data_IF_918126807637
#
_entry.id   IF_918126807637
#
_cell.length_a   1.000
_cell.length_b   1.000
_cell.length_c   1.000
_cell.angle_alpha   90.00
_cell.angle_beta   90.00
_cell.angle_gamma   90.00
#
_symmetry.space_group_name_H-M   'P 1'
#
loop_
_entity.id
_entity.type
_entity.pdbx_description
1 polymer ?
#
# COMPACT_ATOMS: atom_id res chain seq x y z
N UNK A 1 -21.22 -14.94 2.99
CA UNK A 1 -20.46 -13.62 4.08
C UNK A 1 -20.10 -12.90 3.38
N UNK A 2 -19.92 -11.71 3.49
CA UNK A 2 -19.06 -10.59 3.24
C UNK A 2 -17.38 -10.92 4.06
N UNK A 3 -16.62 -10.78 2.66
CA UNK A 3 -14.67 -10.90 3.48
C UNK A 3 -14.02 -10.08 3.25
N UNK A 4 -13.20 -9.39 3.48
CA UNK A 4 -11.97 -8.84 3.76
C UNK A 4 -11.52 -8.88 2.47
N UNK A 5 -10.77 -7.72 1.70
CA UNK A 5 -9.66 -7.57 0.48
C UNK A 5 -8.56 -8.59 0.95
N UNK A 6 -8.28 -8.74 2.59
CA UNK A 6 -7.10 -9.56 2.55
C UNK A 6 -7.30 -10.91 2.67
N UNK A 7 -8.24 -11.32 3.33
CA UNK A 7 -8.93 -12.75 2.84
C UNK A 7 -9.20 -13.00 1.46
N UNK A 8 -9.85 -12.52 0.52
CA UNK A 8 -10.07 -12.83 -0.75
C UNK A 8 -8.14 -12.86 -1.59
N UNK A 9 -7.42 -11.71 -1.15
CA UNK A 9 -6.26 -12.19 -1.09
C UNK A 9 -5.58 -13.12 -0.75
N UNK A 10 -5.19 -13.36 0.35
CA UNK A 10 -5.25 -15.25 0.82
C UNK A 10 -5.67 -16.29 0.20
N UNK A 11 -7.08 -16.41 0.52
CA UNK A 11 -7.95 -17.56 -0.35
C UNK A 11 -7.30 -17.51 -1.92
N UNK A 12 -7.01 -16.85 -2.66
CA UNK A 12 -6.15 -16.73 -4.05
C UNK A 12 -4.77 -17.28 -4.22
N UNK A 13 -4.35 -16.58 -3.34
CA UNK A 13 -2.87 -17.14 -3.19
C UNK A 13 -2.77 -18.69 -2.90
N UNK A 14 -3.56 -19.02 -1.76
CA UNK A 14 -3.66 -20.74 -1.59
C UNK A 14 -3.96 -21.32 -2.84
N UNK A 15 -5.04 -20.67 -3.49
CA UNK A 15 -5.52 -21.79 -4.68
C UNK A 15 -4.93 -21.61 -5.99
N UNK A 16 -3.99 -20.39 -6.07
CA UNK A 16 -3.25 -19.91 -7.52
C UNK A 16 -1.48 -20.46 -7.32
N UNK A 17 -0.99 -20.40 -5.94
CA UNK A 17 0.17 -21.07 -5.61
C UNK A 17 1.37 -20.51 -6.68
N UNK A 18 1.85 -21.29 -7.88
CA UNK A 18 3.04 -21.25 -8.23
C UNK A 18 2.65 -20.67 -9.85
N UNK A 19 1.41 -19.61 -9.64
CA UNK A 19 0.88 -19.56 -11.30
C UNK A 19 1.55 -17.77 -11.19
N UNK A 20 1.93 -17.57 -12.25
CA UNK A 20 2.01 -15.54 -12.20
C UNK A 20 0.97 -15.26 -11.65
N UNK A 21 1.19 -13.98 -10.56
CA UNK A 21 0.63 -12.81 -9.96
C UNK A 21 0.98 -11.86 -10.32
N UNK A 22 2.09 -11.63 -10.48
CA UNK A 22 2.75 -10.16 -11.41
C UNK A 22 3.88 -10.82 -12.18
N UNK A 23 3.61 -9.24 -13.20
CA UNK A 23 4.91 -9.11 -14.01
C UNK A 23 5.41 -7.87 -14.26
N UNK A 24 6.63 -8.33 -14.04
CA UNK A 24 7.67 -6.90 -13.81
C UNK A 24 8.49 -7.11 -15.32
N UNK A 25 8.76 -5.37 -16.02
CA UNK A 25 9.51 -5.93 -17.03
C UNK A 25 10.94 -5.07 -16.01
N UNK A 26 11.91 -6.01 -15.80
CA UNK A 26 13.21 -5.72 -15.43
C UNK A 26 14.65 -5.91 -16.85
N UNK A 27 15.35 -4.60 -17.13
CA UNK A 27 15.90 -4.78 -18.47
C UNK A 27 15.78 -5.38 -19.69
N UNK A 28 14.38 -4.90 -19.95
CA UNK A 28 14.02 -6.15 -20.48
C UNK A 28 13.59 -6.42 -21.20
N UNK A 29 13.15 -7.53 -19.75
CA UNK A 29 12.38 -9.00 -19.90
C UNK A 29 11.64 -8.85 -18.86
N UNK A 30 10.80 -9.55 -19.04
CA UNK A 30 9.49 -9.89 -17.96
C UNK A 30 10.00 -11.16 -17.25
N UNK A 31 9.73 -10.55 -15.95
CA UNK A 31 9.91 -11.57 -14.69
C UNK A 31 8.58 -11.99 -14.10
N UNK A 32 8.51 -12.97 -13.24
CA UNK A 32 7.16 -13.10 -12.93
C UNK A 32 7.79 -13.21 -11.64
N UNK A 33 6.32 -12.94 -10.60
CA UNK A 33 6.29 -12.98 -9.23
C UNK A 33 5.02 -13.89 -8.63
N UNK A 34 5.07 -14.96 -8.74
CA UNK A 34 4.07 -16.22 -8.53
C UNK A 34 3.17 -15.80 -7.57
N UNK A 35 1.90 -16.36 -7.10
CA UNK A 35 1.21 -16.16 -5.90
C UNK A 35 1.72 -16.20 -4.46
N UNK A 36 2.17 -17.42 -4.93
CA UNK A 36 2.82 -18.11 -3.14
C UNK A 36 3.76 -17.07 -3.10
N UNK A 37 5.46 -16.14 -4.01
CA UNK A 37 5.74 -15.05 -3.50
C UNK A 37 5.23 -13.91 -3.07
N UNK A 38 4.37 -13.56 -4.01
CA UNK A 38 3.64 -12.15 -3.85
C UNK A 38 2.70 -12.30 -2.69
N UNK A 39 2.22 -13.52 -2.17
CA UNK A 39 1.48 -13.57 -0.60
C UNK A 39 2.83 -13.35 0.35
N UNK A 40 3.91 -14.19 0.58
CA UNK A 40 5.22 -14.44 0.75
C UNK A 40 5.91 -12.42 1.10
N UNK A 41 5.74 -11.98 0.25
CA UNK A 41 6.27 -10.48 0.36
C UNK A 41 5.82 -9.56 1.10
N UNK A 42 3.57 -9.57 0.59
CA UNK A 42 2.88 -8.56 1.48
C UNK A 42 3.15 -9.13 3.38
N UNK A 43 3.01 -10.50 3.02
CA UNK A 43 2.91 -10.86 4.87
C UNK A 43 4.43 -10.62 5.35
N UNK A 44 5.72 -10.40 4.78
CA UNK A 44 6.97 -10.07 5.43
C UNK A 44 6.80 -8.34 4.95
N UNK A 45 6.18 -7.76 4.71
CA UNK A 45 6.12 -6.11 4.21
C UNK A 45 5.24 -5.77 5.26
N UNK A 46 4.03 -6.54 5.64
CA UNK A 46 2.88 -6.04 6.49
C UNK A 46 3.53 -6.41 8.16
N UNK A 47 4.90 -7.29 8.71
CA UNK A 47 5.59 -7.38 9.32
C UNK A 47 6.34 -6.70 10.04
N UNK A 48 6.84 -5.89 8.63
CA UNK A 48 8.01 -5.05 8.86
C UNK A 48 7.55 -3.51 8.97
N UNK A 49 6.30 -3.25 8.32
CA UNK A 49 5.08 -2.30 8.89
C UNK A 49 5.16 -1.99 10.24
N UNK A 50 4.79 -3.02 10.22
CA UNK A 50 3.92 -3.00 11.82
C UNK A 50 5.20 -2.78 13.13
N UNK A 51 6.45 -3.47 12.92
CA UNK A 51 7.79 -3.29 13.50
C UNK A 51 7.79 -1.95 13.38
N UNK A 52 7.77 -1.14 12.34
CA UNK A 52 8.58 0.16 11.82
C UNK A 52 7.48 1.23 12.82
N UNK A 53 6.05 0.82 12.88
CA UNK A 53 5.31 1.44 14.42
C UNK A 53 3.98 1.96 13.51
N UNK A 54 3.59 1.13 12.29
CA UNK A 54 2.11 1.23 11.97
C UNK A 54 1.02 0.87 12.83
N UNK A 55 0.22 1.61 13.11
CA UNK A 55 -0.73 1.26 13.91
C UNK A 55 -1.77 0.98 13.44
N UNK A 56 -3.07 -0.21 13.69
CA UNK A 56 -4.48 -0.20 13.18
C UNK A 56 -5.04 1.46 12.73
N UNK A 57 -5.79 1.46 11.57
CA UNK A 57 -6.51 3.19 11.63
C UNK A 57 -5.14 3.82 10.84
N UNK A 58 -4.30 3.86 11.69
CA UNK A 58 -3.21 4.70 10.91
C UNK A 58 -3.14 4.86 8.76
N UNK A 59 -3.26 6.38 8.24
CA UNK A 59 -2.90 5.99 6.96
C UNK A 59 -1.67 6.00 6.69
N UNK A 60 -1.61 5.56 5.50
CA UNK A 60 -0.63 4.62 4.78
C UNK A 60 -0.63 5.35 3.45
N UNK A 61 0.61 6.43 3.27
CA UNK A 61 0.40 7.23 2.04
C UNK A 61 1.60 6.22 0.76
N UNK A 62 0.93 6.21 -0.29
CA UNK A 62 1.98 6.04 -1.36
C UNK A 62 2.10 6.99 -2.73
N UNK A 63 3.23 7.79 -2.53
CA UNK A 63 4.03 8.58 -3.68
C UNK A 63 4.81 7.63 -4.69
N UNK A 64 4.11 7.23 -5.53
CA UNK A 64 5.12 6.00 -6.11
C UNK A 64 4.68 6.10 -7.56
N UNK A 65 4.86 5.54 -8.62
CA UNK A 65 4.49 4.63 -9.73
C UNK A 65 3.93 3.03 -9.69
N UNK A 66 3.25 2.25 -10.87
CA UNK A 66 2.74 1.40 -10.15
C UNK A 66 4.18 0.10 -10.58
N UNK A 67 4.13 -0.13 -9.75
CA UNK A 67 4.93 -1.39 -9.36
C UNK A 67 5.15 -2.54 -8.68
N UNK A 68 5.35 -3.25 -8.68
CA UNK A 68 5.44 -4.15 -7.65
C UNK A 68 5.80 -3.94 -6.05
N UNK A 69 6.35 -2.86 -5.46
CA UNK A 69 6.46 -2.45 -4.67
C UNK A 69 5.59 -1.59 -4.33
N UNK A 70 4.56 -1.08 -4.85
CA UNK A 70 3.62 -0.59 -4.90
C UNK A 70 2.36 -1.41 -4.41
N UNK A 71 1.74 -2.49 -5.14
CA UNK A 71 1.35 -3.03 -4.53
C UNK A 71 1.22 -4.14 -3.51
N UNK A 72 2.41 -4.57 -3.23
CA UNK A 72 3.02 -4.90 -2.17
C UNK A 72 2.74 -4.15 -1.14
N UNK A 73 3.44 -3.01 -0.72
CA UNK A 73 3.00 -1.94 0.53
C UNK A 73 1.49 -2.03 0.80
N UNK A 74 0.96 -1.41 -0.61
CA UNK A 74 -0.70 -1.17 -0.52
C UNK A 74 -1.24 -2.70 -0.05
N UNK A 75 -1.09 -3.47 0.14
CA UNK A 75 -1.64 -4.89 0.30
C UNK A 75 -1.57 -5.05 1.31
N UNK A 76 -0.09 -4.82 1.87
CA UNK A 76 0.57 -5.24 3.34
C UNK A 76 -0.18 -4.36 4.57
N UNK A 77 0.14 -3.03 3.83
CA UNK A 77 -0.40 -1.88 4.72
C UNK A 77 -1.93 -1.89 5.01
N UNK A 78 -2.78 -2.62 4.45
CA UNK A 78 -4.29 -3.26 4.76
C UNK A 78 -3.93 -4.28 6.07
N UNK A 79 -3.24 -5.60 5.41
CA UNK A 79 -2.48 -6.61 6.10
C UNK A 79 -2.57 -6.31 7.35
N UNK A 80 -1.65 -5.14 7.87
CA UNK A 80 -1.41 -4.51 8.66
C UNK A 80 -2.10 -3.68 9.82
N UNK A 81 -3.63 -3.07 8.87
CA UNK A 81 -4.47 -2.81 9.85
C UNK A 81 -4.68 -1.04 9.47
N UNK A 82 -3.79 -1.00 8.50
CA UNK A 82 -3.68 0.44 8.17
C UNK A 82 -4.58 0.59 7.22
N UNK A 83 -4.19 2.22 6.25
CA UNK A 83 -5.39 2.55 5.72
C UNK A 83 -4.72 3.08 4.31
N UNK A 84 -4.42 2.58 3.27
CA UNK A 84 -3.69 3.23 2.06
C UNK A 84 -4.03 4.19 1.25
N UNK A 85 -3.52 5.07 0.92
CA UNK A 85 -3.76 6.15 0.30
C UNK A 85 -2.87 6.38 -1.12
N UNK A 86 -3.41 6.39 -2.46
CA UNK A 86 -2.53 6.45 -3.05
C UNK A 86 -2.26 8.06 -3.96
N UNK A 87 -1.16 8.77 -3.84
CA UNK A 87 -0.84 9.90 -4.62
C UNK A 87 -0.33 9.54 -6.27
N UNK A 88 -1.02 10.52 -7.05
CA UNK A 88 -0.40 10.83 -8.26
C UNK A 88 1.38 10.89 -8.18
N UNK A 89 2.08 10.97 -8.74
CA UNK A 89 3.81 11.33 -8.79
C UNK A 89 4.44 12.26 -9.67
N UNK A 90 2.75 12.92 -10.41
CA UNK A 90 2.67 14.01 -11.20
C UNK A 90 2.13 15.08 -9.45
N UNK A 91 1.96 15.13 -8.57
CA UNK A 91 1.05 15.72 -7.63
C UNK A 91 2.42 16.92 -7.16
N UNK A 92 2.03 18.11 -6.75
CA UNK A 92 3.27 18.85 -6.35
C UNK A 92 3.46 18.85 -5.35
N UNK A 93 3.85 19.36 -3.88
CA UNK A 93 4.96 19.27 -2.87
C UNK A 93 3.80 19.54 -2.15
N UNK A 94 2.99 20.69 -2.27
CA UNK A 94 1.55 20.69 -1.49
C UNK A 94 0.26 20.11 -1.47
N UNK A 95 0.10 19.23 -2.83
CA UNK A 95 -0.41 18.49 -3.10
C UNK A 95 -0.39 17.08 -2.77
N UNK A 96 0.99 17.06 -1.95
CA UNK A 96 1.18 15.63 -1.36
C UNK A 96 1.14 15.96 0.07
N UNK A 97 1.46 17.18 0.54
CA UNK A 97 1.38 17.58 1.66
C UNK A 97 -0.10 17.48 2.38
N UNK A 98 -1.21 18.28 1.52
CA UNK A 98 -2.55 17.68 1.50
C UNK A 98 -3.22 16.31 1.52
N UNK A 99 -2.91 15.33 0.49
CA UNK A 99 -2.98 14.17 0.86
C UNK A 99 -2.62 13.32 2.30
N UNK A 100 -1.23 13.72 2.26
CA UNK A 100 -0.67 13.03 3.11
C UNK A 100 -0.81 13.46 4.96
N UNK A 101 -1.01 14.74 4.93
CA UNK A 101 -1.99 15.16 6.06
C UNK A 101 -3.94 15.13 6.03
N UNK A 102 -4.34 14.63 5.35
CA UNK A 102 -5.46 14.24 5.30
C UNK A 102 -6.17 12.94 5.54
N UNK A 103 -5.34 12.05 5.00
CA UNK A 103 -5.12 10.56 5.62
C UNK A 103 -4.91 10.23 6.73
N UNK A 104 -4.25 11.31 7.79
CA UNK A 104 -3.61 10.62 8.74
C UNK A 104 -2.59 9.63 8.30
N UNK A 105 -1.85 10.01 7.55
CA UNK A 105 -0.49 9.20 6.84
C UNK A 105 0.90 9.36 8.23
N UNK A 106 0.86 8.40 8.93
CA UNK A 106 2.09 8.05 10.14
C UNK A 106 3.23 7.52 8.91
N UNK A 107 3.20 6.44 7.78
CA UNK A 107 4.08 6.30 6.91
C UNK A 107 3.66 6.85 5.44
N UNK A 108 4.77 7.21 4.87
CA UNK A 108 4.76 7.49 3.72
C UNK A 108 5.80 6.45 2.43
N UNK A 109 5.40 6.12 1.55
CA UNK A 109 6.43 5.11 0.44
C UNK A 109 6.30 5.92 -0.47
N UNK A 110 8.00 6.71 -1.04
CA UNK A 110 8.05 6.99 -2.00
C UNK A 110 8.98 6.21 -2.99
N UNK A 111 8.71 6.01 -3.89
CA UNK A 111 9.90 5.41 -5.40
C UNK A 111 10.93 5.72 -5.79
N UNK A 112 11.43 6.92 -5.71
CA UNK A 112 12.61 7.77 -5.76
C UNK A 112 13.06 8.87 -5.14
N UNK A 113 14.28 9.77 -5.12
CA UNK A 113 14.67 10.86 -4.92
C UNK A 113 14.07 11.70 -5.14
N UNK A 114 13.31 12.17 -6.54
CA UNK A 114 12.50 12.87 -7.04
C UNK A 114 11.32 12.69 -5.87
N UNK A 115 10.51 12.17 -5.50
CA UNK A 115 9.46 11.64 -4.90
C UNK A 115 9.58 12.16 -3.09
N UNK A 116 10.76 11.70 -2.82
CA UNK A 116 11.52 12.28 -1.71
C UNK A 116 11.29 13.28 -1.38
N UNK A 117 12.49 14.34 -2.29
CA UNK A 117 12.50 15.55 -2.15
C UNK A 117 11.23 16.44 -2.06
N UNK A 118 10.20 15.97 -2.71
CA UNK A 118 8.74 16.77 -2.53
C UNK A 118 8.01 16.63 -1.44
N UNK A 119 8.30 15.27 -0.42
CA UNK A 119 7.57 15.20 0.68
C UNK A 119 8.38 15.72 1.65
N UNK A 120 10.42 15.67 1.55
CA UNK A 120 10.89 16.67 2.47
C UNK A 120 10.83 18.20 2.54
N UNK A 121 10.30 18.51 1.50
CA UNK A 121 9.86 20.15 0.94
C UNK A 121 8.94 20.21 1.74
N UNK A 122 7.92 19.82 2.47
CA UNK A 122 6.83 20.10 3.14
C UNK A 122 6.60 19.36 4.45
N UNK A 123 7.92 18.63 4.69
CA UNK A 123 8.02 17.75 6.10
C UNK A 123 7.06 18.65 7.29
N UNK A 124 7.59 19.91 7.64
CA UNK A 124 7.54 20.60 8.55
C UNK A 124 5.57 20.90 8.72
N UNK A 125 5.29 20.54 7.72
CA UNK A 125 3.64 20.54 7.36
C UNK A 125 2.85 19.54 8.03
N UNK A 126 3.73 18.46 8.57
CA UNK A 126 3.12 16.72 8.25
C UNK A 126 3.78 16.65 9.94
N UNK A 127 3.26 16.92 10.84
CA UNK A 127 3.36 16.39 12.35
C UNK A 127 3.03 15.28 12.49
N UNK A 128 1.89 14.27 11.97
CA UNK A 128 1.79 12.49 12.15
C UNK A 128 2.70 11.93 11.23
N UNK A 129 3.19 12.90 10.45
CA UNK A 129 4.07 11.55 9.53
C UNK A 129 5.35 10.98 10.34
N UNK A 130 5.57 9.54 10.61
CA UNK A 130 7.13 9.52 11.21
C UNK A 130 7.89 8.83 10.64
N UNK A 131 7.40 8.08 9.18
CA UNK A 131 8.13 7.53 8.43
C UNK A 131 8.15 7.88 7.43
N UNK A 132 9.16 8.06 6.72
CA UNK A 132 9.15 7.92 5.03
C UNK A 132 9.94 6.79 4.13
N UNK A 133 9.34 6.24 3.87
CA UNK A 133 10.13 4.65 2.96
C UNK A 133 10.55 4.72 2.05
N UNK A 134 11.94 4.51 1.44
CA UNK A 134 12.39 5.08 0.18
C UNK A 134 12.96 3.48 -0.27
N UNK A 135 12.14 3.16 -1.93
CA UNK A 135 12.22 2.17 -2.72
C UNK A 135 13.29 2.42 -3.43
N UNK A 136 13.86 3.00 -3.85
CA UNK A 136 15.29 3.17 -4.97
C UNK A 136 15.62 4.88 -4.35
N UNK A 137 17.33 4.53 -4.03
CA UNK A 137 18.08 5.83 -3.59
C UNK A 137 18.40 5.35 -2.70
N UNK A 138 19.19 7.04 -2.25
CA UNK A 138 19.58 6.89 -0.88
C UNK A 138 18.99 8.20 -0.20
N UNK A 139 19.18 7.61 1.45
CA UNK A 139 18.63 9.46 1.64
C UNK A 139 19.76 9.36 3.46
N UNK A 140 20.18 10.46 3.78
CA UNK A 140 21.03 10.37 5.40
C UNK A 140 19.94 10.96 6.39
N UNK A 141 18.43 11.34 5.68
CA UNK A 141 17.51 12.17 6.79
C UNK A 141 16.99 11.00 7.39
N UNK A 142 16.72 11.38 8.70
CA UNK A 142 16.60 10.53 10.00
C UNK A 142 15.56 9.71 10.00
N UNK A 143 14.25 10.10 9.34
CA UNK A 143 13.48 9.48 9.54
C UNK A 143 12.68 8.93 7.50
N UNK A 144 13.85 8.33 6.87
CA UNK A 144 14.03 7.99 5.97
C UNK A 144 14.62 6.42 6.07
N UNK A 145 13.90 5.73 5.81
CA UNK A 145 14.10 4.24 5.59
C UNK A 145 14.28 3.57 4.09
N UNK A 146 15.60 2.93 3.29
CA UNK A 146 15.17 2.61 2.72
C UNK A 146 14.53 1.13 2.71
N UNK A 147 13.86 0.71 1.45
CA UNK A 147 12.76 -0.67 1.28
C UNK A 147 13.70 -1.90 2.08
N UNK A 148 15.06 -1.68 1.84
CA UNK A 148 16.08 -2.86 2.22
C UNK A 148 15.58 -3.07 3.89
N UNK A 149 16.33 -1.61 4.45
CA UNK A 149 16.45 -1.54 5.81
C UNK A 149 14.95 -1.75 6.28
N UNK A 150 13.50 -1.04 5.54
CA UNK A 150 12.24 -1.78 6.28
C UNK A 150 12.32 -2.84 6.64
N UNK A 151 12.31 -3.92 5.46
CA UNK A 151 12.14 -5.04 5.80
C UNK A 151 12.92 -5.71 6.52
N UNK A 152 14.05 -5.34 7.61
CA UNK A 152 14.54 -6.05 8.41
C UNK A 152 13.52 -5.80 10.13
N UNK A 153 12.31 -5.10 9.88
CA UNK A 153 11.94 -4.57 11.04
C UNK A 153 10.65 -5.62 11.26
N UNK A 154 10.97 -6.76 9.93
CA UNK A 154 9.51 -7.52 10.25
C UNK A 154 10.48 -8.84 11.12
N UNK A 155 11.32 -9.10 11.41
CA UNK A 155 12.19 -9.33 12.58
C UNK A 155 11.51 -9.68 13.97
N UNK A 156 11.06 -8.46 14.14
CA UNK A 156 10.54 -8.04 15.80
C UNK A 156 8.65 -8.34 15.90
N UNK A 157 8.08 -8.87 14.50
CA UNK A 157 7.04 -9.30 14.66
C UNK A 157 6.85 -10.50 14.41
N UNK A 158 6.05 -11.61 15.37
CA UNK A 158 5.72 -12.62 14.89
C UNK A 158 5.06 -12.69 13.56
N UNK A 159 4.39 -13.75 13.25
CA UNK A 159 3.61 -14.35 12.10
C UNK A 159 2.36 -14.13 12.95
N UNK A 160 2.44 -14.85 14.11
CA UNK A 160 1.09 -14.81 15.29
C UNK A 160 0.58 -13.84 15.05
N UNK A 161 1.26 -12.78 15.48
CA UNK A 161 0.87 -11.04 15.75
C UNK A 161 0.17 -10.74 14.47
N UNK A 162 0.71 -10.88 13.06
CA UNK A 162 0.16 -10.62 11.75
C UNK A 162 -1.20 -10.95 11.40
N UNK A 163 -1.16 -12.45 11.90
CA UNK A 163 -2.19 -12.99 11.87
C UNK A 163 -3.81 -12.24 12.85
N UNK A 164 -3.35 -11.91 13.73
CA UNK A 164 -4.30 -11.97 14.58
C UNK A 164 -4.72 -10.35 14.30
N UNK A 165 -3.64 -9.76 13.62
CA UNK A 165 -4.41 -8.60 13.30
C UNK A 165 -4.97 -8.50 11.97
N UNK A 166 -4.79 -9.17 10.93
CA UNK A 166 -5.45 -9.73 9.83
C UNK A 166 -7.03 -10.43 10.22
N UNK A 167 -6.59 -11.31 11.30
CA UNK A 167 -8.24 -11.53 11.77
C UNK A 167 -9.10 -10.76 12.27
N UNK A 168 -8.56 -9.64 13.08
CA UNK A 168 -9.56 -8.83 13.45
C UNK A 168 -10.20 -7.93 12.66
N UNK A 169 -9.57 -7.61 11.11
CA UNK A 169 -10.15 -6.95 9.89
C UNK A 169 -11.41 -7.02 9.64
N UNK A 170 -12.29 -6.35 10.11
CA UNK A 170 -13.60 -6.74 9.20
C UNK A 170 -14.40 -6.01 7.66
N UNK A 171 -15.16 -6.83 7.70
CA UNK A 171 -15.80 -6.28 5.69
C UNK A 171 -16.14 -5.07 5.82
N UNK A 172 -16.57 -4.10 7.06
CA UNK A 172 -17.06 -2.85 7.05
C UNK A 172 -16.07 -1.81 7.26
N UNK A 173 -14.50 -1.96 7.54
CA UNK A 173 -13.99 -1.19 8.43
C UNK A 173 -13.40 -0.49 6.72
N UNK A 174 -12.74 0.74 6.84
CA UNK A 174 -12.08 1.30 5.23
C UNK A 174 -10.94 0.68 5.41
N UNK A 175 -11.05 0.46 3.89
CA UNK A 175 -9.89 -0.53 3.14
C UNK A 175 -9.03 0.66 2.57
N UNK A 176 -8.92 1.78 1.77
CA UNK A 176 -8.56 2.71 0.94
C UNK A 176 -9.06 4.24 0.75
N UNK A 177 -8.14 5.21 1.02
CA UNK A 177 -9.05 6.21 0.46
C UNK A 177 -8.11 6.58 -1.17
N UNK A 178 -9.22 7.16 -1.53
CA UNK A 178 -9.03 7.69 -3.01
C UNK A 178 -9.18 8.69 -3.13
N UNK A 179 -8.17 9.13 -3.57
CA UNK A 179 -8.37 10.72 -4.23
C UNK A 179 -8.26 11.07 -5.85
N UNK A 180 -9.37 11.83 -6.22
CA UNK A 180 -9.32 12.41 -7.56
C UNK A 180 -9.40 14.24 -7.59
N UNK A 181 -8.93 14.05 -8.88
CA UNK A 181 -9.28 15.23 -9.52
C UNK A 181 -10.50 16.31 -9.13
N UNK A 182 -10.99 16.72 -8.55
CA UNK A 182 -12.36 17.18 -8.28
C UNK A 182 -12.20 18.31 -9.44
N UNK A 183 -13.17 18.53 -9.80
CA UNK A 183 -13.67 19.51 -11.24
C UNK A 183 -13.63 20.89 -10.58
N UNK A 184 -13.53 21.05 -9.67
CA UNK A 184 -13.63 22.64 -8.79
C UNK A 184 -11.68 23.51 -8.46
N UNK A 185 -11.12 22.69 -9.14
CA UNK A 185 -9.29 23.40 -8.97
C UNK A 185 -8.76 22.80 -7.96
N UNK A 186 -9.24 22.97 -6.75
CA UNK A 186 -8.73 22.53 -5.76
C UNK A 186 -9.05 21.20 -5.44
N UNK A 187 -7.80 20.26 -5.23
CA UNK A 187 -8.14 18.36 -4.51
C UNK A 187 -9.08 18.85 -3.19
N UNK A 188 -10.13 18.69 -3.42
CA UNK A 188 -10.58 18.56 -2.64
C UNK A 188 -10.65 16.90 -2.02
N UNK A 189 -10.54 16.49 -0.97
CA UNK A 189 -10.34 15.20 -0.16
C UNK A 189 -11.45 14.83 -0.77
N UNK A 190 -11.54 12.93 -0.78
CA UNK A 190 -12.04 12.11 -1.74
C UNK A 190 -13.26 11.52 -0.90
N UNK A 191 -14.42 12.10 -1.45
CA UNK A 191 -15.50 11.23 -0.89
C UNK A 191 -16.31 10.15 -1.50
N UNK A 192 -14.83 9.10 -2.14
CA UNK A 192 -14.52 8.06 -2.42
C UNK A 192 -13.89 7.23 -1.36
N UNK A 193 -14.48 7.05 -0.54
CA UNK A 193 -14.25 6.05 0.71
C UNK A 193 -14.51 4.00 0.06
N UNK A 194 -13.16 3.67 0.15
CA UNK A 194 -13.54 2.09 -0.07
C UNK A 194 -13.50 1.50 1.18
N UNK A 195 -14.81 0.83 1.67
CA UNK A 195 -14.76 -0.66 2.36
C UNK A 195 -14.03 -1.47 1.72
N UNK A 196 -13.58 -2.59 2.52
CA UNK A 196 -13.32 -3.84 2.39
C UNK A 196 -14.04 -4.17 1.41
N UNK A 197 -15.37 -4.67 1.75
CA UNK A 197 -16.39 -5.30 1.06
C UNK A 197 -16.51 -4.80 -0.25
N UNK A 198 -16.62 -3.32 -0.76
CA UNK A 198 -16.69 -2.60 -2.18
C UNK A 198 -15.84 -3.33 -3.05
N UNK A 199 -14.37 -3.30 -2.96
CA UNK A 199 -13.43 -3.87 -3.11
C UNK A 199 -13.56 -4.78 -4.43
N UNK A 200 -14.44 -5.96 -3.37
CA UNK A 200 -14.84 -6.91 -3.55
C UNK A 200 -16.17 -7.12 -4.88
N UNK A 201 -16.97 -6.62 -4.71
CA UNK A 201 -18.28 -6.69 -5.09
C UNK A 201 -18.33 -6.06 -6.25
N UNK A 202 -17.21 -5.39 -7.15
CA UNK A 202 -16.73 -4.49 -8.62
C UNK A 202 -16.34 -5.84 -9.22
N UNK A 203 -15.62 -6.89 -8.96
CA UNK A 203 -15.50 -7.55 -9.35
C UNK A 203 -16.17 -8.71 -9.42
N UNK A 204 -17.17 -8.52 -9.06
CA UNK A 204 -18.55 -9.98 -9.37
C UNK A 204 -19.75 -9.77 -10.83
N UNK A 205 -19.16 -8.26 -10.35
CA UNK A 205 -20.40 -7.67 -11.90
C UNK A 205 -19.83 -7.65 -13.12
N UNK A 206 -18.66 -7.74 -13.38
CA UNK A 206 -17.94 -7.42 -14.58
C UNK A 206 -17.65 -8.97 -15.46
N UNK A 207 -17.61 -9.90 -14.86
CA UNK A 207 -17.30 -11.17 -14.93
C UNK A 207 -18.33 -12.09 -15.55
N UNK A 208 -19.51 -11.53 -16.32
CA UNK A 208 -20.74 -12.07 -17.40
C UNK A 208 -20.20 -11.96 -18.43
N UNK A 209 -18.65 -12.21 -18.93
CA UNK A 209 -18.64 -12.78 -20.72
C UNK A 209 -17.03 -12.41 -21.04
N UNK A 210 -16.51 -12.55 -19.93
CA UNK A 210 -14.61 -12.72 -20.95
C UNK A 210 -14.62 -14.32 -20.48
N UNK A 211 -14.18 -14.80 -21.87
CA UNK A 211 -13.16 -16.63 -21.76
C UNK A 211 -11.79 -16.02 -20.75
N UNK A 212 -11.75 -17.53 -19.95
CA UNK A 212 -10.85 -17.22 -19.17
C UNK A 212 -9.42 -17.09 -20.24
N UNK A 213 -8.54 -16.42 -19.50
CA UNK A 213 -7.22 -15.59 -19.95
C UNK A 213 -6.39 -17.16 -20.26
N UNK A 214 -6.07 -17.80 -21.08
CA UNK A 214 -4.73 -18.92 -21.27
C UNK A 214 -3.53 -18.98 -20.10
#
# INVERSE_FOLDING_TARGET
MSRTVIQVFEETAARCGDLPALKTKINGVWQATSWADYRRNVRTTARALMGAGLAPGDGFALLACNSEYWVTAYLASIAAGGVPAGLYVTSSPEQCAFVIDHCDASMVLVDSEEQLAKVLAVRDQLPKLKTIILVDGESDAPDVLTWGALQTYAEQVTEDALQSRIDALKPDDLATLIYTSGTTGNSQGCDDVAHQSDLYRRDRTRNRGHPAWP
#
